data_IF_433223943515
#
_entry.id   IF_433223943515
#
_cell.length_a   1.000
_cell.length_b   1.000
_cell.length_c   1.000
_cell.angle_alpha   90.00
_cell.angle_beta   90.00
_cell.angle_gamma   90.00
#
_symmetry.space_group_name_H-M   'P 1'
#
loop_
_entity.id
_entity.type
_entity.pdbx_description
1 polymer ?
#
# COMPACT_ATOMS: atom_id res chain seq x y z
N UNK A 1 -17.91 0.45 76.82
CA UNK A 1 -17.08 1.28 75.76
C UNK A 1 -16.86 0.21 74.25
N UNK A 2 -16.66 -0.60 74.26
CA UNK A 2 -16.92 -1.31 73.21
C UNK A 2 -17.86 -1.50 71.46
N UNK A 3 -18.77 -1.43 72.28
CA UNK A 3 -19.92 -1.20 71.57
C UNK A 3 -19.96 0.35 71.02
N UNK A 4 -19.65 1.58 71.27
CA UNK A 4 -19.70 2.66 70.82
C UNK A 4 -19.08 3.13 69.75
N UNK A 5 -17.40 2.44 69.95
CA UNK A 5 -16.39 2.27 68.66
C UNK A 5 -17.19 1.48 67.53
N UNK A 6 -17.79 0.31 67.55
CA UNK A 6 -18.67 -0.54 66.25
C UNK A 6 -19.74 0.49 65.71
N UNK A 7 -19.97 1.04 66.02
CA UNK A 7 -21.59 1.89 65.54
C UNK A 7 -20.57 3.36 64.84
N UNK A 8 -19.55 3.91 65.74
CA UNK A 8 -18.79 5.32 64.85
C UNK A 8 -18.32 4.55 63.65
N UNK A 9 -17.72 3.23 63.70
CA UNK A 9 -17.07 3.15 62.25
C UNK A 9 -17.68 2.44 61.44
N UNK A 10 -19.08 2.36 61.87
CA UNK A 10 -20.13 1.43 60.72
C UNK A 10 -20.64 3.09 60.20
N UNK A 11 -20.96 4.12 60.82
CA UNK A 11 -21.56 5.29 60.25
C UNK A 11 -20.44 5.75 59.68
N UNK A 12 -19.27 5.90 59.72
CA UNK A 12 -18.29 6.26 58.81
C UNK A 12 -17.98 5.98 57.39
N UNK A 13 -18.25 4.53 57.60
CA UNK A 13 -18.69 3.77 56.35
C UNK A 13 -19.74 3.55 55.62
N UNK A 14 -20.69 4.03 56.09
CA UNK A 14 -22.07 4.61 55.25
C UNK A 14 -21.81 6.03 55.19
N UNK A 15 -21.45 6.72 55.75
CA UNK A 15 -21.54 8.15 55.04
C UNK A 15 -20.36 8.20 54.10
N UNK A 16 -19.17 7.54 53.86
CA UNK A 16 -18.60 7.62 52.36
C UNK A 16 -19.29 6.79 51.44
N UNK A 17 -19.69 5.74 51.75
CA UNK A 17 -21.01 4.96 50.48
C UNK A 17 -21.82 6.01 49.58
N UNK A 18 -22.77 7.04 50.60
CA UNK A 18 -23.30 7.58 49.90
C UNK A 18 -23.15 8.74 49.38
N UNK A 19 -21.47 9.67 49.79
CA UNK A 19 -20.45 10.52 49.58
C UNK A 19 -20.39 10.16 47.87
N UNK A 20 -20.10 8.74 47.78
CA UNK A 20 -19.85 8.87 46.25
C UNK A 20 -20.54 8.30 44.88
N UNK A 21 -21.91 8.21 45.27
CA UNK A 21 -22.94 8.14 44.67
C UNK A 21 -23.32 9.70 44.57
N UNK A 22 -23.22 10.28 44.89
CA UNK A 22 -22.92 11.79 44.20
C UNK A 22 -22.57 12.35 43.24
N UNK A 23 -21.28 11.78 42.93
CA UNK A 23 -20.34 12.34 41.53
C UNK A 23 -20.63 11.47 40.46
N UNK A 24 -21.47 10.40 40.93
CA UNK A 24 -22.36 10.48 39.20
C UNK A 24 -23.92 11.52 38.91
N UNK A 25 -24.17 11.52 40.51
CA UNK A 25 -25.64 12.64 40.19
C UNK A 25 -25.26 13.84 40.23
N UNK A 26 -23.62 14.58 40.50
CA UNK A 26 -23.49 15.81 39.78
C UNK A 26 -22.74 15.82 38.20
N UNK A 27 -21.92 14.63 38.17
CA UNK A 27 -21.96 14.49 36.33
C UNK A 27 -23.30 14.67 35.51
N UNK A 28 -24.31 14.04 36.28
CA UNK A 28 -25.39 14.33 35.61
C UNK A 28 -26.04 15.27 35.62
N UNK A 29 -26.02 15.75 36.84
CA UNK A 29 -26.62 17.11 37.04
C UNK A 29 -25.78 18.41 36.11
N UNK A 30 -23.97 18.37 35.74
CA UNK A 30 -23.52 19.10 35.53
C UNK A 30 -23.95 18.85 33.58
N UNK A 31 -24.02 17.55 33.23
CA UNK A 31 -24.41 17.12 31.85
C UNK A 31 -25.67 17.41 31.69
N UNK A 32 -26.54 17.54 31.98
CA UNK A 32 -28.44 17.62 31.50
C UNK A 32 -28.14 19.12 30.64
N UNK A 33 -28.85 18.37 29.20
CA UNK A 33 -28.94 19.15 27.92
C UNK A 33 -29.88 20.00 28.25
N UNK A 34 -29.68 21.20 27.37
CA UNK A 34 -30.63 22.82 27.49
C UNK A 34 -31.59 22.36 27.81
N UNK A 35 -32.79 22.05 28.36
CA UNK A 35 -33.98 21.87 28.70
C UNK A 35 -34.67 23.26 29.94
N UNK A 36 -33.68 23.88 30.44
CA UNK A 36 -33.83 24.65 31.41
C UNK A 36 -32.79 26.01 31.60
N UNK A 37 -32.36 26.51 30.28
CA UNK A 37 -31.71 27.65 30.19
C UNK A 37 -30.20 27.18 30.92
N UNK A 38 -30.04 26.25 31.40
CA UNK A 38 -28.44 25.50 31.55
C UNK A 38 -27.21 25.26 30.85
N UNK A 39 -26.51 26.29 30.59
CA UNK A 39 -25.87 25.43 29.70
C UNK A 39 -24.99 24.28 30.03
N UNK A 40 -24.70 23.44 29.09
CA UNK A 40 -24.30 21.76 29.47
C UNK A 40 -22.36 22.61 30.10
N UNK A 41 -22.03 21.84 31.43
CA UNK A 41 -20.88 22.03 31.60
C UNK A 41 -19.84 20.93 31.45
N UNK A 42 -19.42 20.65 30.17
CA UNK A 42 -18.54 18.84 29.86
C UNK A 42 -17.49 18.76 30.60
N UNK A 43 -17.16 19.98 30.86
CA UNK A 43 -15.42 19.42 31.51
C UNK A 43 -15.56 19.61 32.90
N UNK A 44 -16.81 19.70 33.93
CA UNK A 44 -17.25 19.51 35.14
C UNK A 44 -18.53 18.31 35.34
N UNK A 45 -18.80 18.12 34.03
CA UNK A 45 -19.22 16.53 33.88
C UNK A 45 -18.13 15.43 34.25
N UNK A 46 -17.24 15.70 33.22
CA UNK A 46 -16.20 14.29 32.96
C UNK A 46 -15.43 14.57 34.26
N UNK A 47 -15.08 15.54 34.93
CA UNK A 47 -14.16 15.56 35.87
C UNK A 47 -15.24 14.77 37.17
N UNK A 48 -16.41 14.58 37.46
CA UNK A 48 -17.51 13.82 38.20
C UNK A 48 -17.63 12.46 37.60
N UNK A 49 -17.11 12.76 36.88
CA UNK A 49 -18.10 11.15 36.41
C UNK A 49 -16.24 10.10 36.17
N UNK A 50 -15.18 11.06 36.17
CA UNK A 50 -14.09 10.54 36.32
C UNK A 50 -13.44 9.72 37.38
N UNK A 51 -14.31 10.97 38.37
CA UNK A 51 -13.90 10.39 40.18
C UNK A 51 -14.74 9.32 39.97
N UNK A 52 -16.36 8.76 39.78
CA UNK A 52 -16.98 8.26 39.74
C UNK A 52 -16.47 6.74 39.41
N UNK A 53 -15.85 6.55 37.96
CA UNK A 53 -15.05 5.82 37.23
C UNK A 53 -14.16 4.82 38.17
N UNK A 54 -13.31 5.92 38.99
CA UNK A 54 -12.15 5.49 39.23
C UNK A 54 -12.24 4.92 40.97
N UNK A 55 -13.42 4.75 41.16
CA UNK A 55 -13.50 4.23 42.43
C UNK A 55 -14.48 2.94 42.66
N UNK A 56 -14.02 2.37 43.57
CA UNK A 56 -14.06 0.79 43.67
C UNK A 56 -15.55 0.35 43.27
N UNK A 57 -16.44 1.50 44.20
CA UNK A 57 -18.41 1.29 44.49
C UNK A 57 -18.90 1.67 43.52
N UNK A 58 -18.38 2.43 42.30
CA UNK A 58 -19.10 2.98 41.64
C UNK A 58 -18.41 2.81 39.80
N UNK A 59 -17.39 2.08 39.63
CA UNK A 59 -16.68 1.69 38.32
C UNK A 59 -17.23 0.53 37.42
N UNK A 60 -18.45 0.03 38.53
CA UNK A 60 -18.69 -1.15 37.71
C UNK A 60 -20.55 -0.47 37.94
N UNK A 61 -20.84 0.80 38.01
CA UNK A 61 -22.40 0.87 38.24
C UNK A 61 -22.96 1.36 36.63
N UNK A 62 -24.04 1.10 36.83
CA UNK A 62 -24.34 0.70 35.42
C UNK A 62 -25.18 2.29 35.25
N UNK A 63 -25.34 2.95 36.22
CA UNK A 63 -25.67 4.49 36.14
C UNK A 63 -24.46 5.24 35.42
N UNK A 64 -23.34 4.91 36.49
CA UNK A 64 -22.19 5.67 35.78
C UNK A 64 -22.00 5.62 34.23
N UNK A 65 -21.67 3.77 34.06
CA UNK A 65 -21.59 4.00 32.75
C UNK A 65 -22.43 4.51 31.82
N UNK A 66 -23.53 4.44 31.88
CA UNK A 66 -24.43 5.05 31.10
C UNK A 66 -24.38 6.89 31.18
N UNK A 67 -24.16 7.15 32.27
CA UNK A 67 -23.70 8.58 31.86
C UNK A 67 -22.16 9.13 31.33
N UNK A 68 -21.26 8.64 32.02
CA UNK A 68 -19.76 8.55 31.33
C UNK A 68 -19.81 8.06 29.72
N UNK A 69 -20.70 7.46 28.99
CA UNK A 69 -21.20 7.47 27.80
C UNK A 69 -21.34 8.41 26.69
N UNK A 70 -22.67 9.15 27.50
CA UNK A 70 -22.96 9.80 27.14
C UNK A 70 -22.66 11.74 27.13
N UNK A 71 -21.95 12.02 28.20
CA UNK A 71 -20.97 12.70 28.56
C UNK A 71 -19.88 12.78 27.76
N UNK A 72 -19.28 11.27 27.45
CA UNK A 72 -17.73 11.43 26.91
C UNK A 72 -18.25 11.45 24.99
N UNK A 73 -19.65 10.79 24.49
CA UNK A 73 -20.15 10.91 22.90
C UNK A 73 -20.17 12.95 23.11
N UNK A 74 -20.36 13.44 24.12
CA UNK A 74 -20.84 14.76 23.58
C UNK A 74 -19.47 15.90 23.32
N UNK A 75 -18.60 14.94 24.25
CA UNK A 75 -17.13 15.79 23.95
C UNK A 75 -16.93 14.87 22.93
N UNK A 76 -16.46 14.19 22.78
CA UNK A 76 -15.94 13.25 21.40
C UNK A 76 -16.32 14.13 19.90
N UNK A 77 -18.18 14.80 20.05
CA UNK A 77 -18.47 15.46 19.04
C UNK A 77 -17.86 16.62 18.82
N UNK A 78 -18.82 17.52 19.66
CA UNK A 78 -18.35 18.76 20.33
C UNK A 78 -17.50 19.80 20.19
N UNK A 79 -16.69 19.26 21.52
CA UNK A 79 -15.55 19.41 22.37
C UNK A 79 -14.47 18.41 22.52
N UNK A 80 -13.66 17.85 21.55
CA UNK A 80 -12.71 17.02 21.69
C UNK A 80 -11.66 17.52 22.05
N UNK A 81 -11.06 18.92 22.31
CA UNK A 81 -10.26 19.92 22.81
C UNK A 81 -10.19 19.76 24.49
N UNK A 82 -11.71 18.73 25.04
CA UNK A 82 -11.66 18.40 26.23
C UNK A 82 -10.80 17.69 27.26
N UNK A 83 -10.55 16.43 26.18
CA UNK A 83 -10.23 15.12 26.36
C UNK A 83 -9.80 14.72 24.59
N UNK A 84 -8.48 14.97 24.79
CA UNK A 84 -7.92 13.68 23.48
C UNK A 84 -8.35 12.21 23.17
N UNK A 85 -8.10 11.67 24.11
CA UNK A 85 -9.11 10.75 24.64
C UNK A 85 -10.39 10.12 24.35
N UNK A 86 -11.23 10.85 23.91
CA UNK A 86 -12.52 11.15 24.48
C UNK A 86 -13.17 9.65 23.67
N UNK A 87 -13.24 9.87 22.27
CA UNK A 87 -13.76 8.85 21.05
C UNK A 87 -13.23 6.92 22.25
N UNK A 88 -12.10 7.16 22.63
CA UNK A 88 -11.88 5.95 23.26
C UNK A 88 -12.54 5.23 24.63
N UNK A 89 -12.86 6.58 25.72
CA UNK A 89 -13.70 6.65 26.65
C UNK A 89 -14.97 6.98 26.20
N UNK A 90 -15.60 7.24 24.96
CA UNK A 90 -17.12 6.94 24.61
C UNK A 90 -17.16 5.37 24.25
N UNK A 91 -16.46 4.88 23.90
CA UNK A 91 -16.52 3.76 22.94
C UNK A 91 -16.50 2.75 24.13
N UNK A 92 -15.66 2.87 25.15
CA UNK A 92 -15.31 1.51 26.36
C UNK A 92 -16.75 2.13 27.20
N UNK A 93 -17.54 3.07 27.18
CA UNK A 93 -18.19 3.53 27.94
C UNK A 93 -19.76 2.86 27.72
N UNK A 94 -19.84 3.07 26.07
CA UNK A 94 -21.01 2.33 25.31
C UNK A 94 -20.81 0.86 25.15
N UNK A 95 -19.58 -0.02 25.43
CA UNK A 95 -19.51 -0.97 25.19
C UNK A 95 -19.67 -1.68 26.36
N UNK A 96 -19.91 -1.28 27.73
CA UNK A 96 -20.11 -1.51 29.02
C UNK A 96 -21.58 -1.00 29.28
N UNK A 97 -22.27 0.07 28.33
CA UNK A 97 -23.69 0.14 28.76
C UNK A 97 -24.43 -1.43 28.20
N UNK A 98 -23.48 -2.38 27.40
CA UNK A 98 -24.41 -2.93 26.48
C UNK A 98 -24.31 -4.77 27.85
N UNK A 99 -23.50 -4.11 29.08
CA UNK A 99 -23.27 -5.57 29.82
C UNK A 99 -24.73 -5.96 30.07
N UNK A 100 -24.80 -7.34 30.56
CA UNK A 100 -25.97 -7.91 30.60
C UNK A 100 -26.01 -8.19 32.14
N UNK A 101 -27.37 -7.93 32.87
CA UNK A 101 -27.39 -8.39 34.21
C UNK A 101 -27.38 -9.88 34.16
N UNK A 102 -27.77 -10.66 35.48
CA UNK A 102 -28.12 -12.32 35.85
C UNK A 102 -29.18 -12.65 35.28
N UNK A 103 -30.03 -12.05 34.51
CA UNK A 103 -31.16 -12.16 33.98
C UNK A 103 -30.99 -12.16 32.57
N UNK A 104 -29.80 -11.82 31.95
CA UNK A 104 -29.56 -11.62 30.24
C UNK A 104 -30.17 -10.09 29.64
N UNK A 105 -30.55 -9.51 30.70
CA UNK A 105 -30.74 -7.91 30.18
C UNK A 105 -30.38 -7.06 30.29
N UNK A 106 -30.05 -6.33 29.28
CA UNK A 106 -29.04 -4.88 29.62
C UNK A 106 -28.98 -4.17 30.89
N UNK A 107 -28.08 -4.12 31.19
CA UNK A 107 -27.73 -3.94 32.91
C UNK A 107 -28.43 -1.51 32.69
N UNK A 108 -27.84 -1.04 31.97
CA UNK A 108 -28.16 0.29 31.50
C UNK A 108 -29.86 0.47 31.09
N UNK A 109 -30.80 -0.29 30.93
CA UNK A 109 -31.95 -0.15 30.57
C UNK A 109 -33.05 0.65 31.16
N UNK A 110 -32.40 0.78 32.51
CA UNK A 110 -33.32 1.66 33.22
C UNK A 110 -33.25 3.46 32.70
N UNK A 111 -32.03 3.59 32.30
CA UNK A 111 -31.75 4.96 32.03
C UNK A 111 -31.52 5.55 29.96
N UNK A 112 -31.51 4.36 29.85
CA UNK A 112 -31.48 4.24 28.50
C UNK A 112 -31.62 3.11 27.64
N UNK A 113 -32.20 2.97 26.03
CA UNK A 113 -32.61 2.23 25.57
C UNK A 113 -31.39 1.25 24.55
N UNK A 114 -31.24 0.23 24.63
CA UNK A 114 -30.52 -0.76 23.60
C UNK A 114 -29.98 0.07 22.37
N UNK A 115 -30.71 0.42 21.82
CA UNK A 115 -30.70 1.13 20.60
C UNK A 115 -30.16 2.58 20.50
N UNK A 116 -30.42 3.30 21.85
CA UNK A 116 -29.57 4.64 21.95
C UNK A 116 -28.13 4.48 22.09
N UNK A 117 -27.66 3.21 22.97
CA UNK A 117 -26.60 2.89 23.46
C UNK A 117 -25.52 2.55 21.85
N UNK A 118 -26.59 1.71 20.90
CA UNK A 118 -25.97 0.95 19.69
C UNK A 118 -25.24 2.30 18.61
N UNK A 119 -26.46 3.17 18.87
CA UNK A 119 -26.73 4.16 17.74
C UNK A 119 -25.30 5.06 18.27
N UNK A 120 -25.20 5.32 19.73
CA UNK A 120 -23.75 6.08 20.27
C UNK A 120 -22.54 5.31 19.89
N UNK A 121 -22.53 3.85 19.68
CA UNK A 121 -21.12 3.20 19.85
C UNK A 121 -20.96 3.06 17.83
N UNK A 122 -21.95 3.33 17.47
CA UNK A 122 -21.72 3.61 15.46
C UNK A 122 -21.38 4.76 15.64
N UNK A 123 -21.59 5.97 16.28
CA UNK A 123 -20.68 7.03 16.43
C UNK A 123 -19.44 7.35 16.15
N UNK A 124 -19.27 6.77 17.38
CA UNK A 124 -17.66 6.22 17.97
C UNK A 124 -17.08 5.52 16.82
N UNK A 125 -17.65 4.34 16.38
CA UNK A 125 -16.98 3.78 15.53
C UNK A 125 -16.12 4.95 13.82
N UNK A 126 -17.47 5.32 13.28
CA UNK A 126 -17.43 6.47 12.48
C UNK A 126 -16.08 7.13 12.86
N UNK A 127 -16.46 7.96 14.16
CA UNK A 127 -14.93 8.67 14.87
C UNK A 127 -14.24 8.74 14.79
N UNK A 128 -13.90 7.07 15.37
CA UNK A 128 -12.70 6.24 15.13
C UNK A 128 -11.70 6.24 13.77
N UNK A 129 -12.84 5.83 13.18
CA UNK A 129 -12.50 5.42 11.33
C UNK A 129 -12.11 6.58 10.97
N UNK A 130 -12.70 7.95 10.84
CA UNK A 130 -11.99 9.16 10.05
C UNK A 130 -11.28 9.85 10.88
N UNK A 131 -11.05 10.25 11.92
CA UNK A 131 -9.85 9.91 12.70
C UNK A 131 -8.91 9.45 12.90
N UNK A 132 -9.10 8.47 12.80
CA UNK A 132 -7.97 7.62 12.21
C UNK A 132 -7.52 7.38 11.17
N UNK A 133 -8.07 8.18 9.90
CA UNK A 133 -7.82 8.65 8.57
C UNK A 133 -7.09 10.39 8.68
N UNK A 134 -7.51 10.80 9.56
CA UNK A 134 -6.59 12.08 9.81
C UNK A 134 -5.44 12.04 10.95
N UNK A 135 -5.48 11.17 11.23
CA UNK A 135 -4.02 11.06 12.32
C UNK A 135 -3.53 10.35 11.09
N UNK A 136 -3.85 9.11 10.42
CA UNK A 136 -2.91 8.74 9.05
C UNK A 136 -1.94 9.98 8.22
N UNK A 137 -3.03 10.75 7.75
CA UNK A 137 -2.61 12.18 7.00
C UNK A 137 -1.85 13.11 7.34
N UNK A 138 -1.96 13.13 8.61
CA UNK A 138 -0.93 13.82 9.38
C UNK A 138 0.28 13.12 10.39
N UNK A 139 0.68 11.86 9.76
CA UNK A 139 1.61 10.66 9.99
C UNK A 139 1.69 10.44 11.64
N UNK A 140 0.63 10.69 12.43
CA UNK A 140 0.53 10.00 13.71
C UNK A 140 0.47 8.55 13.03
N UNK A 141 0.99 8.31 12.64
CA UNK A 141 0.83 6.41 12.56
C UNK A 141 0.18 5.50 13.52
N UNK A 142 1.13 5.69 14.92
CA UNK A 142 0.46 5.09 15.88
C UNK A 142 -0.84 5.16 16.35
N UNK A 143 -0.99 6.61 16.15
CA UNK A 143 -2.29 6.59 16.95
C UNK A 143 -3.27 6.28 15.91
N UNK A 144 -3.30 6.47 14.89
CA UNK A 144 -3.98 5.74 14.04
C UNK A 144 -4.45 4.58 13.76
N UNK A 145 -3.17 3.58 14.23
CA UNK A 145 -2.90 2.20 14.33
C UNK A 145 -4.12 1.66 15.73
N UNK A 146 -4.33 2.57 16.70
CA UNK A 146 -5.02 2.68 18.13
C UNK A 146 -6.28 2.99 17.74
N UNK A 147 -6.60 3.41 16.78
CA UNK A 147 -7.99 4.12 16.54
C UNK A 147 -8.62 2.71 15.84
N UNK A 148 -7.67 2.32 14.55
CA UNK A 148 -8.16 1.30 13.95
C UNK A 148 -8.31 -0.19 14.87
N UNK A 149 -7.97 -0.52 15.35
CA UNK A 149 -7.54 -1.56 16.43
C UNK A 149 -9.02 -1.63 17.10
N UNK A 150 -9.09 -0.42 17.76
CA UNK A 150 -9.97 -0.12 18.51
C UNK A 150 -11.40 -0.57 18.09
N UNK A 151 -12.02 -0.45 16.40
CA UNK A 151 -13.04 -0.73 15.59
C UNK A 151 -13.54 -1.83 15.54
N UNK A 152 -12.49 -3.19 16.18
CA UNK A 152 -12.66 -4.61 16.57
C UNK A 152 -13.74 -4.59 17.14
N UNK A 153 -13.62 -4.12 18.07
CA UNK A 153 -14.03 -4.11 19.42
C UNK A 153 -15.87 -3.83 19.57
N UNK A 154 -16.19 -2.70 18.33
CA UNK A 154 -17.21 -2.60 17.66
C UNK A 154 -18.01 -3.26 17.06
N UNK A 155 -17.23 -4.20 15.77
CA UNK A 155 -17.60 -4.43 14.58
C UNK A 155 -18.91 -5.62 14.82
N UNK A 156 -18.67 -6.30 16.04
CA UNK A 156 -19.57 -7.44 16.62
C UNK A 156 -20.48 -7.27 16.94
N UNK A 157 -20.99 -5.89 17.06
CA UNK A 157 -21.84 -5.19 18.10
C UNK A 157 -22.75 -4.59 16.69
N UNK A 158 -22.42 -4.24 15.80
CA UNK A 158 -23.71 -3.71 14.37
C UNK A 158 -23.76 -4.56 14.13
N UNK A 159 -25.01 -4.65 14.78
CA UNK A 159 -26.04 -5.37 14.51
C UNK A 159 -27.18 -5.20 13.28
N UNK A 160 -27.20 -3.65 13.26
CA UNK A 160 -28.09 -3.17 12.07
C UNK A 160 -27.31 -2.63 10.57
N UNK A 161 -26.06 -3.15 10.87
CA UNK A 161 -25.41 -3.41 9.51
C UNK A 161 -24.55 -1.57 9.02
N UNK A 162 -24.58 -0.89 10.06
CA UNK A 162 -24.62 0.97 9.82
C UNK A 162 -23.42 1.76 9.69
N UNK A 163 -22.67 0.74 10.12
CA UNK A 163 -20.81 0.10 10.00
C UNK A 163 -20.73 0.04 8.74
N UNK A 164 -21.04 -1.05 8.12
CA UNK A 164 -20.85 -1.80 6.80
C UNK A 164 -21.45 -0.87 5.91
N UNK A 165 -22.67 -0.31 6.58
CA UNK A 165 -23.06 0.89 5.37
C UNK A 165 -21.87 2.02 4.68
N UNK A 166 -21.25 2.30 6.05
CA UNK A 166 -20.17 3.27 6.27
C UNK A 166 -19.00 2.54 5.17
N UNK A 167 -19.10 1.46 4.71
CA UNK A 167 -17.75 0.90 4.18
C UNK A 167 -16.47 0.75 5.50
N UNK A 168 -16.85 0.90 6.88
CA UNK A 168 -16.17 0.55 7.85
C UNK A 168 -16.43 -1.23 8.35
N UNK A 169 -15.78 -1.88 7.38
CA UNK A 169 -15.64 -3.43 7.42
C UNK A 169 -14.01 -3.68 7.61
N UNK A 170 -14.37 -4.72 8.43
CA UNK A 170 -12.68 -5.49 8.30
C UNK A 170 -11.83 -5.96 7.13
N UNK A 171 -12.24 -5.69 5.82
CA UNK A 171 -11.21 -5.29 5.12
C UNK A 171 -10.82 -4.03 4.68
N UNK A 172 -11.94 -2.87 5.10
CA UNK A 172 -11.04 -1.46 4.93
C UNK A 172 -9.95 -1.47 6.10
N UNK A 173 -10.47 -1.39 7.42
CA UNK A 173 -9.31 -1.62 8.39
C UNK A 173 -8.38 -2.13 8.21
N UNK A 174 -8.19 -3.37 7.65
CA UNK A 174 -7.19 -4.17 7.74
C UNK A 174 -5.86 -3.45 6.32
N UNK A 175 -6.53 -2.90 5.66
CA UNK A 175 -6.03 -1.80 4.30
C UNK A 175 -5.39 -0.54 5.43
N UNK A 176 -5.76 0.13 6.09
CA UNK A 176 -5.54 1.03 7.04
C UNK A 176 -4.61 0.58 8.15
N UNK A 177 -4.65 -0.43 8.27
CA UNK A 177 -3.93 -1.07 9.33
C UNK A 177 -2.54 -1.06 8.54
N UNK A 178 -2.13 -1.66 7.78
CA UNK A 178 -0.98 -2.45 6.76
C UNK A 178 -0.60 -1.18 6.14
N UNK A 179 -1.47 -0.18 5.73
CA UNK A 179 -0.48 1.00 5.13
C UNK A 179 -0.24 1.57 6.52
N UNK A 180 -0.61 2.25 7.42
CA UNK A 180 0.16 2.43 8.62
C UNK A 180 1.16 1.92 9.27
N UNK A 181 1.42 0.87 9.47
CA UNK A 181 2.22 -0.63 9.51
C UNK A 181 3.77 -0.41 8.52
N UNK A 182 2.90 0.11 7.20
CA UNK A 182 4.04 0.33 5.88
C UNK A 182 5.15 1.37 6.28
N UNK A 183 4.43 2.84 6.72
CA UNK A 183 4.61 3.38 7.06
C UNK A 183 5.64 3.97 8.74
N UNK A 184 5.43 2.80 9.12
CA UNK A 184 6.55 2.64 10.24
C UNK A 184 7.55 1.27 10.19
N UNK A 185 7.45 1.14 8.67
CA UNK A 185 8.65 0.18 8.76
C UNK A 185 8.51 -1.65 9.12
N UNK A 186 7.15 -1.49 9.94
CA UNK A 186 6.79 -2.93 10.71
C UNK A 186 6.46 -4.04 10.18
N UNK A 187 7.17 -4.39 9.06
CA UNK A 187 7.22 -5.98 8.39
C UNK A 187 6.54 -6.94 9.07
N UNK A 188 6.49 -7.23 10.12
CA UNK A 188 5.96 -8.22 10.94
C UNK A 188 4.35 -7.71 11.11
N UNK A 189 4.20 -6.70 11.62
CA UNK A 189 2.39 -6.22 11.44
C UNK A 189 1.74 -6.26 9.83
N UNK A 190 2.63 -5.62 9.16
CA UNK A 190 2.02 -5.67 7.69
C UNK A 190 2.25 -6.96 6.81
N UNK A 191 2.89 -7.78 7.25
CA UNK A 191 2.67 -9.52 7.06
C UNK A 191 1.17 -10.00 7.79
N UNK A 192 0.80 -9.52 9.16
CA UNK A 192 -0.25 -9.91 9.73
C UNK A 192 -1.43 -9.46 9.38
N UNK A 193 -1.54 -8.44 8.96
CA UNK A 193 -2.94 -7.60 8.28
C UNK A 193 -2.93 -8.07 6.69
N UNK A 194 -1.92 -7.91 6.32
CA UNK A 194 -2.04 -8.62 4.28
C UNK A 194 -2.56 -9.93 4.64
N UNK A 195 -2.38 -10.86 5.74
CA UNK A 195 -2.72 -12.37 5.87
C UNK A 195 -4.21 -12.09 6.53
N UNK A 196 -4.69 -11.27 7.61
CA UNK A 196 -6.07 -11.30 7.45
C UNK A 196 -7.03 -11.11 6.64
N UNK A 197 -6.61 -9.82 5.68
CA UNK A 197 -7.21 -9.49 4.52
C UNK A 197 -6.75 -10.95 3.40
N UNK A 198 -6.52 -11.22 3.63
CA UNK A 198 -6.25 -12.81 2.78
C UNK A 198 -7.45 -13.88 3.29
N UNK A 199 -7.40 -14.02 4.65
CA UNK A 199 -8.20 -14.81 4.89
C UNK A 199 -9.96 -14.65 5.42
N UNK A 200 -9.88 -13.15 5.48
CA UNK A 200 -11.35 -12.74 4.89
C UNK A 200 -12.09 -12.80 3.89
N UNK A 201 -11.15 -12.79 2.64
CA UNK A 201 -11.34 -13.26 1.14
C UNK A 201 -11.53 -11.94 0.82
N UNK A 202 -10.74 -10.72 1.48
CA UNK A 202 -10.44 -9.50 0.88
C UNK A 202 -10.50 -9.65 -0.74
N UNK A 203 -11.67 -8.66 -1.71
CA UNK A 203 -11.24 -8.69 -3.03
C UNK A 203 -10.51 -7.92 -3.34
N UNK A 204 -8.96 -7.63 -3.46
CA UNK A 204 -7.97 -7.11 -3.87
C UNK A 204 -6.70 -7.14 -4.32
N UNK A 205 -6.24 -7.15 -5.31
CA UNK A 205 -5.00 -8.19 -5.85
C UNK A 205 -3.81 -7.65 -5.48
N UNK A 206 -4.04 -6.35 -4.60
CA UNK A 206 -2.62 -5.64 -4.26
C UNK A 206 -2.19 -6.17 -3.00
N UNK A 207 -2.54 -6.95 -2.20
CA UNK A 207 -2.66 -7.74 -0.88
C UNK A 207 -1.50 -8.98 -1.30
N UNK A 208 -1.73 -9.53 -2.22
CA UNK A 208 -0.62 -10.44 -3.12
C UNK A 208 0.58 -9.92 -3.53
N UNK A 209 0.38 -8.97 -4.26
CA UNK A 209 1.43 -8.09 -4.39
C UNK A 209 2.60 -7.92 -3.43
N UNK A 210 2.03 -7.38 -2.04
CA UNK A 210 2.34 -6.87 -1.21
C UNK A 210 3.11 -7.70 -0.41
N UNK A 211 2.43 -9.32 -0.24
CA UNK A 211 2.65 -10.26 0.83
C UNK A 211 3.99 -10.41 -0.69
N UNK A 212 3.80 -10.76 -1.31
CA UNK A 212 5.01 -11.12 -2.40
C UNK A 212 6.39 -10.24 -2.26
N UNK A 213 5.99 -9.36 -2.62
CA UNK A 213 7.18 -8.24 -2.23
C UNK A 213 8.13 -7.89 -0.84
N UNK A 214 7.26 -8.41 0.05
CA UNK A 214 8.07 -8.37 1.14
C UNK A 214 8.53 -9.72 1.61
N UNK A 215 8.23 -10.97 1.09
CA UNK A 215 9.31 -12.43 0.68
C UNK A 215 10.61 -11.87 -0.09
N UNK A 216 10.03 -11.51 -1.20
CA UNK A 216 11.13 -11.29 -2.32
C UNK A 216 12.48 -10.37 -1.88
N UNK A 217 11.73 -9.12 -1.06
CA UNK A 217 12.75 -8.83 -0.42
C UNK A 217 13.85 -8.95 1.24
N UNK A 218 13.34 -10.18 1.36
CA UNK A 218 13.66 -11.03 2.34
C UNK A 218 14.92 -11.98 2.06
N UNK A 219 14.17 -12.20 0.61
CA UNK A 219 15.49 -13.43 -0.51
C UNK A 219 14.66 -14.71 -0.63
N UNK A 220 13.47 -14.42 -0.17
CA UNK A 220 12.24 -15.95 -0.25
C UNK A 220 11.77 -15.89 -1.33
N UNK A 221 12.29 -16.00 -2.38
CA UNK A 221 11.60 -16.02 -4.11
C UNK A 221 10.27 -17.02 -4.00
N UNK A 222 10.91 -18.38 -3.52
CA UNK A 222 9.82 -19.32 -3.75
C UNK A 222 8.50 -19.20 -2.72
N UNK A 223 8.94 -18.62 -1.56
CA UNK A 223 7.27 -18.04 -0.88
C UNK A 223 6.51 -17.00 -1.57
N UNK A 224 7.58 -15.91 -2.13
CA UNK A 224 6.85 -14.33 -2.63
C UNK A 224 6.21 -15.29 -4.05
N UNK A 225 6.78 -16.13 -4.63
CA UNK A 225 5.89 -16.62 -6.12
C UNK A 225 4.97 -17.67 -5.15
N UNK A 226 4.79 -17.85 -4.18
CA UNK A 226 3.59 -18.69 -3.96
C UNK A 226 2.37 -17.86 -3.50
N UNK A 227 2.79 -16.59 -2.82
CA UNK A 227 2.07 -15.65 -2.98
C UNK A 227 1.32 -15.02 -4.17
N UNK A 228 2.14 -14.87 -5.48
CA UNK A 228 1.92 -14.26 -6.44
C UNK A 228 0.77 -15.36 -7.55
N UNK A 229 1.48 -16.43 -7.07
CA UNK A 229 0.29 -17.96 -7.60
C UNK A 229 -1.16 -18.06 -7.15
N UNK A 230 -0.92 -17.52 -5.94
CA UNK A 230 -2.65 -17.42 -4.74
C UNK A 230 -3.30 -16.41 -5.34
N UNK A 231 -2.32 -15.04 -5.73
CA UNK A 231 -3.20 -13.55 -6.35
C UNK A 231 -3.75 -14.35 -7.39
N UNK A 232 -3.17 -14.99 -8.51
CA UNK A 232 -3.70 -15.14 -10.28
C UNK A 232 -4.76 -16.08 -9.41
N UNK A 233 -5.05 -17.10 -8.72
CA UNK A 233 -5.89 -18.34 -8.77
C UNK A 233 -7.30 -17.00 -8.79
N UNK A 234 -7.22 -16.08 -8.20
CA UNK A 234 -8.49 -15.39 -7.96
C UNK A 234 -8.32 -14.15 -9.09
N UNK A 235 -7.34 -13.35 -9.59
CA UNK A 235 -6.84 -12.18 -10.20
C UNK A 235 -6.06 -12.69 -11.25
N UNK A 236 -6.80 -13.97 -12.45
CA UNK A 236 -5.89 -14.31 -13.10
C UNK A 236 -5.52 -13.09 -14.27
N UNK A 237 -6.14 -12.76 -14.34
CA UNK A 237 -5.59 -11.19 -15.81
C UNK A 237 -5.24 -9.87 -15.33
N UNK A 238 -5.02 -9.85 -13.72
CA UNK A 238 -4.68 -8.85 -12.89
C UNK A 238 -3.10 -8.68 -13.28
N UNK A 239 -2.76 -7.59 -14.20
CA UNK A 239 -1.76 -7.41 -15.03
C UNK A 239 -0.38 -7.03 -14.01
N UNK A 240 -0.43 -6.59 -12.91
CA UNK A 240 0.42 -6.29 -11.89
C UNK A 240 1.19 -7.61 -11.51
N UNK A 241 0.15 -8.75 -10.68
CA UNK A 241 -0.05 -9.72 -10.74
C UNK A 241 1.53 -10.62 -11.93
N UNK A 242 0.76 -10.75 -12.88
CA UNK A 242 1.42 -11.17 -13.96
C UNK A 242 3.09 -10.64 -14.02
N UNK A 243 2.96 -9.53 -13.88
CA UNK A 243 4.29 -8.69 -14.10
C UNK A 243 5.36 -8.89 -13.15
N UNK A 244 4.39 -9.58 -11.58
CA UNK A 244 5.70 -9.55 -10.93
C UNK A 244 5.69 -11.22 -10.45
N UNK A 245 5.48 -11.95 -11.57
CA UNK A 245 5.42 -13.48 -11.45
C UNK A 245 7.16 -12.98 -12.46
N UNK A 246 6.48 -12.70 -13.60
CA UNK A 246 8.00 -12.65 -14.23
C UNK A 246 9.18 -11.90 -13.76
N UNK A 247 9.51 -11.05 -12.79
CA UNK A 247 10.12 -10.13 -12.02
C UNK A 247 10.66 -11.37 -11.17
N UNK A 248 9.96 -12.19 -10.52
CA UNK A 248 10.60 -13.32 -9.99
C UNK A 248 11.13 -14.33 -10.50
N UNK A 249 10.63 -14.73 -11.38
CA UNK A 249 11.67 -15.60 -12.59
C UNK A 249 12.72 -15.07 -12.77
N UNK A 250 12.68 -13.94 -13.42
CA UNK A 250 14.19 -13.70 -13.96
C UNK A 250 14.92 -13.26 -12.70
N UNK A 251 14.47 -12.98 -11.14
CA UNK A 251 15.31 -12.93 -9.78
C UNK A 251 15.81 -14.20 -9.95
N UNK A 252 14.90 -15.61 -9.70
CA UNK A 252 15.16 -16.89 -9.35
C UNK A 252 16.16 -17.58 -10.29
N UNK A 253 16.69 -16.95 -11.75
CA UNK A 253 17.44 -17.08 -12.62
C UNK A 253 16.65 -18.64 -13.23
N UNK A 254 15.55 -18.77 -13.52
CA UNK A 254 14.44 -19.54 -14.18
C UNK A 254 15.46 -19.57 -16.05
N UNK A 255 14.75 -20.56 -16.48
CA UNK A 255 15.31 -20.48 -17.73
C UNK A 255 14.68 -19.41 -18.82
N UNK A 256 15.75 -18.82 -19.86
CA UNK A 256 14.96 -18.03 -20.75
C UNK A 256 13.79 -18.90 -21.58
N UNK A 257 13.67 -19.45 -21.86
CA UNK A 257 12.72 -20.58 -22.44
C UNK A 257 10.86 -20.15 -21.78
N UNK A 258 11.17 -20.28 -20.56
CA UNK A 258 10.13 -20.57 -19.00
C UNK A 258 9.83 -18.76 -19.16
N UNK A 259 10.54 -17.88 -19.31
CA UNK A 259 10.26 -16.73 -19.17
C UNK A 259 9.92 -15.61 -20.18
N UNK A 260 10.36 -16.31 -21.64
CA UNK A 260 9.60 -16.25 -22.87
C UNK A 260 8.33 -16.24 -22.78
N UNK A 261 8.03 -17.81 -22.55
CA UNK A 261 6.57 -18.03 -22.07
C UNK A 261 5.60 -17.50 -21.94
N UNK A 262 6.06 -17.16 -20.36
CA UNK A 262 5.16 -16.23 -19.25
C UNK A 262 5.43 -14.84 -20.17
N UNK A 263 5.71 -14.36 -20.75
CA UNK A 263 5.90 -13.01 -21.42
C UNK A 263 5.09 -12.57 -22.60
N UNK A 264 4.76 -14.56 -23.51
CA UNK A 264 3.78 -14.74 -24.19
C UNK A 264 2.35 -14.20 -23.71
N UNK A 265 2.39 -15.28 -22.42
CA UNK A 265 0.69 -15.52 -21.88
C UNK A 265 0.68 -13.88 -21.35
N UNK A 266 1.72 -13.22 -20.76
CA UNK A 266 1.19 -11.77 -21.13
C UNK A 266 0.57 -10.95 -21.80
N UNK A 267 1.55 -11.08 -22.70
CA UNK A 267 1.38 -10.21 -24.13
C UNK A 267 -0.06 -10.53 -24.62
N UNK A 268 -0.58 -11.82 -24.73
CA UNK A 268 -2.14 -12.33 -24.96
C UNK A 268 -2.88 -11.69 -24.42
N UNK A 269 -2.58 -11.40 -22.92
CA UNK A 269 -3.70 -10.84 -22.40
C UNK A 269 -3.71 -9.32 -22.15
N UNK A 270 -2.96 -8.57 -22.60
CA UNK A 270 -2.34 -6.93 -22.30
C UNK A 270 -1.32 -7.05 -23.32
N UNK A 271 -1.80 -6.61 -24.87
CA UNK A 271 -1.12 -6.63 -25.80
C UNK A 271 -0.21 -4.92 -26.00
N UNK A 272 -0.95 -4.19 -25.20
CA UNK A 272 -1.11 -2.10 -25.07
C UNK A 272 0.64 -2.14 -24.39
N UNK A 273 1.04 -3.42 -23.43
CA UNK A 273 2.58 -2.55 -23.00
C UNK A 273 3.20 -3.16 -23.48
N UNK A 274 4.21 -1.83 -24.37
CA UNK A 274 5.59 -2.05 -24.61
C UNK A 274 6.77 -2.73 -24.17
N UNK A 275 6.56 -2.62 -22.75
CA UNK A 275 7.77 -2.85 -22.05
C UNK A 275 7.72 -4.82 -21.83
N UNK A 276 6.30 -5.76 -21.89
CA UNK A 276 6.25 -6.82 -22.18
C UNK A 276 7.30 -7.13 -23.53
N UNK A 277 7.04 -6.64 -24.51
CA UNK A 277 8.11 -6.97 -25.75
C UNK A 277 9.45 -6.87 -25.53
N UNK A 278 9.84 -5.72 -25.14
CA UNK A 278 11.26 -5.23 -25.00
C UNK A 278 12.36 -6.48 -24.12
N UNK A 279 10.98 -6.64 -22.84
CA UNK A 279 11.88 -7.97 -22.23
C UNK A 279 11.96 -8.75 -22.85
N UNK A 280 10.90 -9.77 -23.44
CA UNK A 280 10.96 -10.88 -24.28
C UNK A 280 11.74 -11.04 -25.37
N UNK A 281 12.29 -9.75 -25.75
CA UNK A 281 13.01 -9.63 -26.99
C UNK A 281 14.29 -9.63 -26.53
N UNK A 282 14.94 -8.91 -25.78
CA UNK A 282 16.32 -9.52 -24.75
C UNK A 282 16.02 -11.09 -24.30
N UNK A 283 15.11 -11.65 -24.03
CA UNK A 283 15.22 -12.72 -23.77
C UNK A 283 15.41 -13.61 -24.94
N UNK A 284 14.87 -13.17 -26.72
CA UNK A 284 14.97 -14.00 -27.46
C UNK A 284 16.39 -13.77 -28.33
N UNK A 285 16.99 -12.37 -27.80
CA UNK A 285 18.73 -12.62 -27.90
C UNK A 285 19.53 -13.00 -27.39
N UNK A 286 19.02 -13.21 -25.98
CA UNK A 286 19.78 -14.33 -25.09
C UNK A 286 20.13 -15.71 -25.72
N UNK A 287 18.51 -16.32 -26.56
CA UNK A 287 18.67 -17.71 -26.86
C UNK A 287 19.06 -17.43 -28.44
N UNK A 288 19.82 -16.72 -29.23
CA UNK A 288 20.13 -15.79 -30.65
C UNK A 288 19.00 -16.14 -31.38
N UNK A 289 17.64 -15.79 -31.04
CA UNK A 289 16.33 -15.91 -31.67
C UNK A 289 16.15 -14.43 -32.45
N UNK A 290 17.28 -13.98 -33.05
CA UNK A 290 17.58 -12.38 -33.81
C UNK A 290 16.00 -12.00 -34.18
N UNK A 291 15.78 -12.59 -35.46
CA UNK A 291 14.55 -12.49 -35.86
C UNK A 291 13.21 -11.71 -35.14
N UNK A 292 13.04 -12.56 -33.84
CA UNK A 292 11.88 -12.75 -32.99
C UNK A 292 11.94 -10.98 -31.81
N UNK A 293 13.44 -11.11 -32.09
CA UNK A 293 13.89 -9.73 -30.66
C UNK A 293 13.72 -8.34 -31.37
N UNK A 294 13.83 -8.62 -33.09
CA UNK A 294 13.70 -7.54 -33.78
C UNK A 294 11.95 -7.26 -34.16
N UNK A 295 11.21 -8.03 -34.69
CA UNK A 295 9.84 -8.10 -34.68
C UNK A 295 9.65 -7.61 -33.07
N UNK A 296 9.38 -8.17 -32.09
CA UNK A 296 8.96 -7.34 -30.65
C UNK A 296 9.29 -6.05 -30.30
N UNK A 297 10.63 -5.51 -31.02
CA UNK A 297 10.88 -4.17 -30.58
C UNK A 297 10.63 -3.16 -31.49
N UNK A 298 10.06 -3.97 -32.94
CA UNK A 298 9.16 -3.10 -33.37
C UNK A 298 7.78 -3.21 -33.52
N UNK A 299 7.16 -4.17 -32.63
CA UNK A 299 5.71 -4.00 -32.44
C UNK A 299 5.85 -3.18 -31.00
N UNK A 300 7.03 -2.83 -30.03
CA UNK A 300 7.01 -2.33 -28.91
C UNK A 300 6.88 -0.54 -29.45
N UNK A 301 7.71 -0.41 -30.72
CA UNK A 301 7.85 0.89 -31.56
C UNK A 301 6.17 1.10 -31.60
N UNK A 302 5.31 0.35 -32.55
CA UNK A 302 4.19 0.75 -32.94
C UNK A 302 3.26 0.96 -31.82
N UNK A 303 3.86 0.56 -30.56
CA UNK A 303 2.70 0.77 -29.14
C UNK A 303 3.54 2.40 -28.50
N UNK A 304 4.24 2.37 -28.58
CA UNK A 304 5.30 3.59 -28.08
C UNK A 304 6.67 3.78 -28.91
N UNK A 305 6.05 4.72 -30.16
CA UNK A 305 7.03 5.78 -31.13
C UNK A 305 8.20 5.73 -30.44
N UNK A 306 8.21 7.14 -29.08
CA UNK A 306 8.83 7.99 -28.33
C UNK A 306 9.67 6.98 -27.41
N UNK A 307 9.43 5.55 -27.18
CA UNK A 307 10.48 4.41 -26.71
C UNK A 307 11.71 4.77 -26.49
N UNK A 308 12.57 5.44 -25.80
CA UNK A 308 14.28 5.33 -25.60
C UNK A 308 14.38 3.72 -25.75
N UNK A 309 13.97 2.75 -24.66
CA UNK A 309 14.19 1.46 -24.73
C UNK A 309 14.37 1.07 -25.67
N UNK A 310 12.88 0.96 -26.38
CA UNK A 310 12.65 0.06 -27.76
C UNK A 310 13.62 0.51 -28.73
N UNK A 311 13.58 1.60 -29.28
CA UNK A 311 15.09 2.67 -29.39
C UNK A 311 16.77 2.01 -29.84
N UNK A 312 17.20 1.67 -28.12
CA UNK A 312 18.54 1.87 -27.72
C UNK A 312 18.29 -0.09 -28.09
N UNK A 313 17.45 -0.87 -27.75
CA UNK A 313 17.78 -2.50 -27.85
C UNK A 313 17.55 -2.50 -29.32
N UNK A 314 16.67 -1.98 -29.85
CA UNK A 314 16.91 -2.25 -31.61
C UNK A 314 17.88 -1.98 -32.43
N UNK A 315 18.64 -0.87 -32.13
CA UNK A 315 20.43 -0.10 -32.17
C UNK A 315 21.12 -1.06 -31.87
N UNK A 316 21.18 -1.66 -30.78
CA UNK A 316 21.96 -2.82 -29.98
C UNK A 316 21.60 -4.06 -30.64
N UNK A 317 20.61 -4.66 -31.04
CA UNK A 317 20.33 -5.57 -31.57
C UNK A 317 21.01 -5.63 -32.72
N UNK A 318 21.04 -4.72 -34.03
CA UNK A 318 21.48 -5.02 -35.43
C UNK A 318 22.77 -4.71 -34.98
N UNK A 319 23.24 -4.17 -34.13
CA UNK A 319 24.96 -4.28 -33.90
C UNK A 319 25.43 -5.42 -33.49
N UNK A 320 24.72 -5.83 -32.82
CA UNK A 320 24.98 -7.53 -31.70
C UNK A 320 25.08 -8.44 -32.86
N UNK A 321 23.99 -8.40 -34.12
CA UNK A 321 24.65 -9.07 -35.33
C UNK A 321 25.34 -8.89 -36.40
N UNK A 322 26.78 -7.77 -36.04
CA UNK A 322 27.71 -7.51 -36.60
C UNK A 322 29.23 -8.06 -36.39
N UNK A 323 28.69 -8.89 -34.85
CA UNK A 323 29.63 -9.66 -34.07
C UNK A 323 30.34 -10.64 -35.16
N UNK A 324 29.50 -11.39 -35.06
CA UNK A 324 29.30 -12.84 -35.65
C UNK A 324 30.18 -12.62 -37.54
N UNK A 325 29.73 -11.69 -38.17
CA UNK A 325 30.51 -10.79 -39.60
C UNK A 325 31.66 -10.92 -39.37
N UNK A 326 31.62 -9.42 -38.45
CA UNK A 326 33.26 -9.19 -37.87
C UNK A 326 33.80 -10.18 -38.01
N UNK A 327 33.93 -11.27 -36.98
CA UNK A 327 34.59 -12.47 -36.56
C UNK A 327 34.79 -13.19 -37.62
N UNK A 328 34.03 -13.58 -38.65
CA UNK A 328 33.87 -14.22 -40.23
C UNK A 328 35.06 -13.48 -41.21
N UNK A 329 34.71 -12.72 -41.39
CA UNK A 329 35.71 -11.21 -41.85
C UNK A 329 37.39 -11.74 -41.69
N UNK A 330 37.42 -11.72 -40.37
CA UNK A 330 38.55 -11.02 -39.47
C UNK A 330 39.29 -12.71 -40.30
N UNK A 331 38.94 -13.99 -40.09
CA UNK A 331 39.52 -15.08 -40.10
C UNK A 331 39.35 -15.39 -41.98
N UNK A 332 39.44 -14.25 -42.56
CA UNK A 332 39.70 -14.60 -44.74
C UNK A 332 41.45 -14.07 -44.36
N UNK A 333 41.27 -14.60 -45.53
CA UNK A 333 42.91 -14.37 -46.14
C UNK A 333 42.96 -12.82 -46.75
N UNK A 334 43.80 -11.77 -46.89
CA UNK A 334 43.42 -10.91 -47.70
C UNK A 334 43.38 -10.80 -49.46
N UNK A 335 43.15 -12.55 -49.71
CA UNK A 335 43.20 -12.92 -51.00
C UNK A 335 41.89 -12.72 -51.51
N UNK A 336 41.15 -13.59 -50.56
CA UNK A 336 39.52 -13.60 -50.24
C UNK A 336 38.55 -12.17 -50.46
N UNK A 337 39.36 -11.19 -51.52
CA UNK A 337 38.52 -9.69 -51.49
C UNK A 337 36.99 -9.95 -52.10
N UNK A 338 36.52 -10.43 -52.71
CA UNK A 338 35.25 -10.84 -52.66
C UNK A 338 34.18 -11.17 -51.78
N UNK A 339 34.44 -11.85 -50.36
CA UNK A 339 33.65 -12.62 -49.69
C UNK A 339 34.29 -11.51 -48.80
N UNK A 340 35.35 -10.77 -48.46
CA UNK A 340 35.17 -9.98 -47.63
C UNK A 340 34.40 -8.54 -47.76
N UNK A 341 34.18 -8.36 -49.08
CA UNK A 341 33.80 -7.44 -49.51
C UNK A 341 32.28 -7.64 -49.68
N UNK A 342 31.76 -8.81 -49.52
CA UNK A 342 30.59 -9.61 -49.05
C UNK A 342 30.20 -9.43 -47.76
N UNK A 343 30.92 -9.45 -46.67
CA UNK A 343 30.49 -9.71 -45.45
C UNK A 343 30.58 -8.00 -44.90
N UNK A 344 31.89 -7.05 -45.45
CA UNK A 344 31.54 -5.68 -45.04
C UNK A 344 30.29 -4.91 -45.47
N UNK A 345 29.97 -5.19 -46.78
CA UNK A 345 28.30 -4.67 -47.09
C UNK A 345 27.18 -5.29 -46.14
N UNK A 346 27.52 -6.55 -45.82
CA UNK A 346 26.01 -7.15 -44.78
C UNK A 346 26.61 -6.32 -42.98
N UNK A 347 27.90 -6.34 -42.66
CA UNK A 347 27.88 -5.36 -41.48
C UNK A 347 27.53 -4.27 -41.68
N UNK A 348 28.04 -3.45 -42.85
CA UNK A 348 27.17 -2.23 -42.96
C UNK A 348 25.80 -2.15 -43.01
N UNK A 349 25.66 -2.84 -43.54
CA UNK A 349 23.76 -2.86 -43.81
C UNK A 349 23.22 -2.97 -42.55
N UNK A 350 23.87 -3.89 -41.69
CA UNK A 350 23.55 -3.84 -40.21
C UNK A 350 23.70 -2.43 -39.53
N UNK A 351 24.87 -1.77 -40.08
CA UNK A 351 25.19 -0.51 -39.24
C UNK A 351 24.07 0.35 -39.53
N UNK A 352 23.73 0.32 -40.97
CA UNK A 352 22.96 1.35 -41.44
C UNK A 352 21.01 1.26 -40.80
N UNK A 353 20.92 -0.08 -40.64
CA UNK A 353 19.59 -0.64 -39.43
C UNK A 353 19.73 0.34 -38.58
N UNK A 354 20.37 0.42 -37.68
CA UNK A 354 20.60 0.82 -36.29
C UNK A 354 20.94 2.04 -36.05
N UNK A 355 20.87 2.67 -37.16
CA UNK A 355 21.41 4.62 -37.27
C UNK A 355 20.09 4.99 -36.93
N UNK A 356 18.78 4.87 -37.58
CA UNK A 356 17.63 5.58 -37.55
C UNK A 356 17.42 5.47 -35.66
N UNK A 357 17.62 4.46 -35.33
CA UNK A 357 16.74 3.85 -33.69
C UNK A 357 17.71 4.53 -33.00
N UNK A 358 19.47 4.38 -33.31
CA UNK A 358 20.24 5.17 -31.78
C UNK A 358 20.19 6.38 -32.26
N UNK A 359 19.79 6.92 -33.40
CA UNK A 359 19.59 8.38 -33.31
C UNK A 359 18.24 9.29 -32.57
N UNK A 360 17.45 8.19 -33.23
CA UNK A 360 16.23 8.58 -32.58
C UNK A 360 16.28 8.25 -30.44
N UNK A 361 16.87 7.18 -30.38
CA UNK A 361 17.41 7.32 -28.68
C UNK A 361 18.12 7.95 -28.11
N UNK A 362 18.81 8.95 -28.57
CA UNK A 362 19.90 9.84 -28.33
C UNK A 362 19.15 11.29 -27.80
N UNK A 363 18.45 11.45 -29.56
CA UNK A 363 17.58 12.75 -29.95
C UNK A 363 15.88 12.62 -28.40
N UNK A 364 15.91 11.45 -27.82
CA UNK A 364 15.39 11.39 -26.65
C UNK A 364 15.90 11.52 -25.01
N UNK A 365 16.82 11.09 -25.01
CA UNK A 365 17.83 11.45 -24.04
C UNK A 365 17.62 13.40 -23.74
N UNK A 366 18.22 13.55 -25.49
CA UNK A 366 18.74 15.00 -25.16
C UNK A 366 17.61 15.35 -25.18
N UNK A 367 15.92 15.41 -25.48
CA UNK A 367 15.31 16.13 -25.27
C UNK A 367 14.77 16.06 -23.41
N UNK A 368 15.55 15.18 -23.05
CA UNK A 368 15.34 14.79 -21.64
C UNK A 368 15.80 15.31 -20.51
N UNK A 369 17.19 16.48 -21.21
CA UNK A 369 18.55 17.16 -20.68
C UNK A 369 19.15 16.00 -19.98
N UNK A 370 19.36 14.47 -20.50
CA UNK A 370 20.29 13.62 -20.16
C UNK A 370 21.16 13.47 -21.18
N UNK A 371 22.07 12.98 -21.12
CA UNK A 371 23.66 12.46 -21.90
C UNK A 371 24.01 11.29 -22.32
N UNK A 372 24.03 10.76 -23.42
CA UNK A 372 24.51 9.44 -23.26
C UNK A 372 25.68 9.30 -24.09
N UNK A 373 27.07 9.52 -23.35
CA UNK A 373 28.48 9.61 -24.26
C UNK A 373 28.63 8.49 -24.43
N UNK A 374 28.53 7.21 -24.30
CA UNK A 374 28.90 5.91 -24.90
C UNK A 374 28.08 5.39 -26.61
N UNK A 375 26.28 6.03 -26.28
CA UNK A 375 25.52 6.55 -27.40
C UNK A 375 26.34 7.14 -28.44
N UNK A 376 26.84 8.27 -28.44
CA UNK A 376 27.43 9.34 -28.91
C UNK A 376 28.49 8.61 -29.75
N UNK A 377 29.74 8.09 -28.92
CA UNK A 377 30.90 7.58 -29.29
C UNK A 377 30.08 6.06 -30.52
N UNK A 378 29.45 5.52 -30.02
CA UNK A 378 29.26 4.48 -30.91
C UNK A 378 28.46 5.20 -32.23
N UNK A 379 27.29 6.28 -32.46
CA UNK A 379 27.21 6.69 -33.16
C UNK A 379 28.04 7.62 -34.13
N UNK A 380 29.26 8.18 -33.48
CA UNK A 380 30.39 8.58 -34.27
C UNK A 380 31.26 7.62 -35.50
N UNK A 381 31.08 6.55 -34.57
CA UNK A 381 31.95 5.09 -35.20
C UNK A 381 30.95 4.46 -36.03
N UNK A 382 29.75 4.56 -35.97
CA UNK A 382 28.99 3.89 -37.04
C UNK A 382 29.22 4.96 -38.35
N UNK A 383 28.82 6.73 -38.26
CA UNK A 383 28.79 7.16 -39.23
C UNK A 383 30.28 7.03 -40.23
N UNK A 384 31.62 7.18 -39.07
CA UNK A 384 32.98 6.88 -39.56
C UNK A 384 32.93 5.36 -40.75
N UNK A 385 32.38 4.20 -40.13
CA UNK A 385 32.42 3.15 -41.14
C UNK A 385 31.37 3.02 -42.09
N UNK A 386 30.62 4.11 -42.42
CA UNK A 386 29.66 4.36 -43.52
C UNK A 386 30.05 5.29 -44.48
N UNK A 387 31.14 6.09 -44.07
CA UNK A 387 31.93 6.98 -45.01
C UNK A 387 31.25 8.26 -44.68
N UNK A 388 30.11 8.65 -43.44
CA UNK A 388 29.61 9.81 -43.23
C UNK A 388 30.63 10.88 -42.66
N UNK A 389 31.43 10.90 -42.87
CA UNK A 389 32.72 12.05 -42.67
C UNK A 389 31.95 12.85 -41.64
N UNK A 390 31.13 13.79 -42.03
CA UNK A 390 30.89 15.25 -41.49
C UNK A 390 29.57 14.69 -40.56
N UNK A 391 28.99 13.66 -40.23
CA UNK A 391 28.19 13.57 -39.65
C UNK A 391 28.84 12.68 -37.85
N UNK A 392 29.94 12.00 -38.57
CA UNK A 392 30.93 11.75 -37.68
C UNK A 392 31.58 12.93 -37.04
N UNK A 393 32.25 13.57 -37.38
CA UNK A 393 32.67 14.53 -36.86
C UNK A 393 32.40 15.72 -35.93
N UNK A 394 30.78 15.97 -36.44
CA UNK A 394 29.57 16.59 -35.96
C UNK A 394 29.74 15.98 -34.31
N UNK A 395 29.43 14.53 -34.64
CA UNK A 395 29.27 13.58 -33.41
C UNK A 395 30.14 14.12 -32.38
N UNK A 396 31.39 13.92 -33.06
CA UNK A 396 32.40 13.58 -31.98
C UNK A 396 33.06 15.36 -31.21
N UNK A 397 32.29 16.44 -31.78
CA UNK A 397 33.08 17.35 -31.65
C UNK A 397 31.77 17.92 -30.20
N UNK A 398 30.54 17.35 -30.06
CA UNK A 398 29.73 17.43 -29.51
C UNK A 398 29.85 16.33 -28.34
N UNK A 399 30.68 15.25 -28.97
CA UNK A 399 30.93 14.06 -27.74
C UNK A 399 31.96 15.18 -26.31
N UNK A 400 32.56 15.55 -27.57
CA UNK A 400 34.23 16.39 -26.63
C UNK A 400 33.76 17.51 -25.91
N UNK A 401 32.54 18.45 -26.21
CA UNK A 401 32.07 19.25 -25.84
C UNK A 401 31.38 19.38 -24.32
N UNK A 402 30.90 18.19 -23.81
CA UNK A 402 30.31 17.36 -22.92
C UNK A 402 31.35 16.93 -21.81
N UNK A 403 32.37 17.16 -22.18
CA UNK A 403 33.37 17.41 -20.52
C UNK A 403 33.37 18.54 -19.69
#
# INVERSE_FOLDING_TARGET
MKKITLTLVVSCIVLSGFSQSKNIQNAYNSYRQETDRVKTKLAEAKDFIDLAYNHESTSTDPKMWNYRSKIYLEIMLKSPGIDKNAVFEATEAHIRCLDRDKKGRIAVRKWTKEEDVLNGLVQCGYNLFNTGVDDYNAKNYSTAIKKYKEIFRIIPLDKDNLLKRGNIVPDAIYKNLFLAYLQLEDVDSQIEYLQKSIDNNTNDPIIYYYMSNIYSKKGDFEKALEYIILGKEQFSSEIMLVNSEIDLYMKMGKSTEEIIQKLTDAIEIDNSNEILFIIRSQQYSLISEMIKAEEDLLEALEINSESASANNNLASLYLSMTEPLVKKRNDLSYRETKKIDDLDKQIQQLQRSSLPFLVKYISIKEGNEEVDKAALNTLSTIYYNLGMEKESIETRDLLNSLD
#
